data_IF_987653373868
#
_entry.id   IF_987653373868
#
_cell.length_a   1.000
_cell.length_b   1.000
_cell.length_c   1.000
_cell.angle_alpha   90.00
_cell.angle_beta   90.00
_cell.angle_gamma   90.00
#
_symmetry.space_group_name_H-M   'P 1'
#
loop_
_entity.id
_entity.type
_entity.pdbx_description
1 polymer ?
#
# COMPACT_ATOMS: atom_id res chain seq x y z
N UNK A 1 -90.20 -58.77 -1.83
CA UNK A 1 -88.78 -58.81 -2.30
C UNK A 1 -88.86 -58.08 -3.29
N UNK A 2 -87.23 -57.85 -3.86
CA UNK A 2 -85.92 -58.14 -3.25
C UNK A 2 -85.11 -56.85 -2.45
N UNK A 3 -84.52 -56.80 -1.91
CA UNK A 3 -83.42 -57.31 -1.33
C UNK A 3 -82.32 -56.58 -1.63
N UNK A 4 -81.53 -55.64 -1.36
CA UNK A 4 -80.18 -55.59 -0.26
C UNK A 4 -79.46 -54.93 -1.20
N UNK A 5 -78.37 -54.12 -0.67
CA UNK A 5 -77.42 -54.04 0.05
C UNK A 5 -76.39 -52.51 0.61
N UNK A 6 -76.65 -52.06 1.56
CA UNK A 6 -75.17 -51.89 2.46
C UNK A 6 -75.17 -50.60 3.20
N UNK A 7 -74.54 -50.72 4.43
CA UNK A 7 -73.93 -50.32 5.37
C UNK A 7 -72.62 -49.63 5.22
N UNK A 8 -73.04 -48.43 5.49
CA UNK A 8 -71.19 -48.27 5.97
C UNK A 8 -70.77 -46.44 6.27
N UNK A 9 -70.99 -46.52 7.70
CA UNK A 9 -69.68 -45.57 8.05
C UNK A 9 -69.32 -44.08 7.47
N UNK A 10 -70.00 -42.81 8.16
CA UNK A 10 -68.69 -41.77 8.23
C UNK A 10 -67.86 -42.36 8.29
N UNK A 11 -66.52 -41.37 8.53
CA UNK A 11 -65.86 -40.52 9.47
C UNK A 11 -65.05 -39.02 8.64
N UNK A 12 -64.71 -38.02 9.43
CA UNK A 12 -63.74 -36.55 9.18
C UNK A 12 -62.96 -36.90 8.54
N UNK A 13 -62.30 -35.47 7.69
CA UNK A 13 -61.29 -34.92 7.49
C UNK A 13 -60.95 -35.29 5.93
N UNK A 14 -60.32 -34.24 5.72
CA UNK A 14 -58.98 -33.21 5.89
C UNK A 14 -59.60 -31.90 5.38
N UNK A 15 -59.62 -31.20 6.54
CA UNK A 15 -58.62 -30.08 6.38
C UNK A 15 -57.48 -30.11 6.98
N UNK A 16 -56.18 -30.20 5.97
CA UNK A 16 -55.02 -29.32 6.14
C UNK A 16 -54.86 -28.56 5.65
N UNK A 17 -54.88 -27.85 7.22
CA UNK A 17 -54.28 -26.56 7.42
C UNK A 17 -53.01 -26.99 7.49
N UNK A 18 -52.30 -26.31 6.39
CA UNK A 18 -50.83 -25.74 6.42
C UNK A 18 -50.59 -25.20 7.75
N UNK A 19 -49.95 -25.25 8.77
CA UNK A 19 -49.82 -24.61 9.74
C UNK A 19 -48.40 -23.90 9.81
N UNK A 20 -48.94 -22.62 9.39
CA UNK A 20 -47.86 -21.80 9.25
C UNK A 20 -47.41 -21.95 10.62
N UNK A 21 -46.02 -21.83 10.65
CA UNK A 21 -45.07 -22.58 11.50
C UNK A 21 -44.60 -21.28 12.01
N UNK A 22 -44.96 -21.10 13.40
CA UNK A 22 -44.72 -20.05 13.75
C UNK A 22 -43.37 -19.25 13.06
N UNK A 23 -43.01 -18.01 13.01
CA UNK A 23 -41.45 -17.38 11.91
C UNK A 23 -40.79 -17.12 13.35
N UNK A 24 -40.00 -18.16 14.48
CA UNK A 24 -39.48 -17.37 15.15
C UNK A 24 -38.26 -16.49 14.94
N UNK A 25 -39.19 -14.89 15.79
CA UNK A 25 -37.74 -13.82 15.52
C UNK A 25 -36.61 -14.22 16.57
N UNK A 26 -35.33 -14.36 15.85
CA UNK A 26 -34.26 -14.23 16.83
C UNK A 26 -34.51 -13.36 17.78
N UNK A 27 -33.98 -14.37 18.87
CA UNK A 27 -33.83 -13.20 20.33
C UNK A 27 -32.91 -11.68 20.19
N UNK A 28 -33.54 -11.09 21.00
CA UNK A 28 -32.57 -9.69 20.87
C UNK A 28 -31.35 -10.07 20.99
N UNK A 29 -30.71 -10.69 22.28
CA UNK A 29 -29.41 -11.43 22.43
C UNK A 29 -28.79 -11.95 21.46
N UNK A 30 -29.05 -12.78 20.39
CA UNK A 30 -29.13 -13.37 19.18
C UNK A 30 -28.35 -12.12 18.11
N UNK A 31 -29.68 -11.50 18.20
CA UNK A 31 -29.16 -10.23 17.11
C UNK A 31 -27.85 -9.44 17.64
N UNK A 32 -27.71 -8.89 18.60
CA UNK A 32 -26.65 -8.34 19.20
C UNK A 32 -25.78 -9.42 19.18
N UNK A 33 -25.35 -10.48 19.32
CA UNK A 33 -24.37 -11.37 19.19
C UNK A 33 -23.63 -11.13 17.75
N UNK A 34 -24.84 -11.16 16.95
CA UNK A 34 -24.55 -11.55 15.45
C UNK A 34 -23.93 -9.94 14.69
N UNK A 35 -24.55 -9.10 15.64
CA UNK A 35 -24.02 -7.52 15.60
C UNK A 35 -22.98 -7.15 15.30
N UNK A 36 -22.47 -7.57 16.98
CA UNK A 36 -20.96 -7.30 17.23
C UNK A 36 -20.36 -8.65 16.91
N UNK A 37 -20.33 -9.65 16.07
CA UNK A 37 -19.34 -10.35 15.28
C UNK A 37 -19.48 -9.77 14.02
N UNK A 38 -20.27 -9.28 13.28
CA UNK A 38 -19.81 -8.95 12.04
C UNK A 38 -19.13 -7.46 12.45
N UNK A 39 -19.21 -6.29 12.92
CA UNK A 39 -18.74 -5.53 13.54
C UNK A 39 -17.17 -5.76 13.55
N UNK A 40 -16.82 -7.20 14.82
CA UNK A 40 -15.51 -7.69 14.64
C UNK A 40 -15.27 -8.29 13.89
N UNK A 41 -15.82 -8.70 12.28
CA UNK A 41 -15.05 -9.11 11.70
C UNK A 41 -14.97 -8.06 10.23
N UNK A 42 -15.31 -7.10 10.71
CA UNK A 42 -15.52 -5.99 9.36
C UNK A 42 -14.08 -5.37 9.90
N UNK A 43 -14.21 -5.03 10.95
CA UNK A 43 -13.01 -4.23 11.81
C UNK A 43 -11.61 -5.27 11.74
N UNK A 44 -11.55 -6.45 12.12
CA UNK A 44 -10.68 -8.05 11.48
C UNK A 44 -10.15 -7.81 10.31
N UNK A 45 -10.92 -7.25 9.30
CA UNK A 45 -10.89 -7.36 8.04
C UNK A 45 -9.96 -6.35 7.10
N UNK A 46 -10.27 -5.01 8.10
CA UNK A 46 -9.53 -3.96 7.70
C UNK A 46 -8.73 -3.05 8.37
N UNK A 47 -8.54 -4.13 9.45
CA UNK A 47 -6.90 -4.22 10.38
C UNK A 47 -6.00 -5.36 9.41
N UNK A 48 -6.38 -6.46 9.04
CA UNK A 48 -5.50 -7.06 7.87
C UNK A 48 -5.50 -6.66 6.68
N UNK A 49 -6.29 -5.64 6.32
CA UNK A 49 -5.65 -4.71 4.96
C UNK A 49 -4.94 -4.13 5.15
N UNK A 50 -4.62 -2.87 6.07
CA UNK A 50 -3.88 -2.27 6.76
C UNK A 50 -2.67 -2.49 7.31
N UNK A 51 -2.41 -4.28 7.66
CA UNK A 51 -1.32 -4.92 8.00
C UNK A 51 -0.38 -5.15 6.91
N UNK A 52 -1.45 -5.76 5.45
CA UNK A 52 -0.66 -6.67 4.56
C UNK A 52 -0.46 -6.64 3.65
N UNK A 53 -1.54 -5.02 3.47
CA UNK A 53 -1.37 -4.16 1.87
C UNK A 53 -0.89 -3.15 2.18
N UNK A 54 -1.54 -2.31 3.12
CA UNK A 54 -0.37 -0.47 3.14
C UNK A 54 0.14 -0.53 4.67
N UNK A 55 1.19 0.23 4.45
CA UNK A 55 2.23 1.11 5.57
C UNK A 55 1.60 1.84 5.73
N UNK A 56 2.05 2.61 7.14
CA UNK A 56 2.25 3.96 7.71
C UNK A 56 3.22 4.20 8.13
N UNK A 57 4.25 5.14 7.66
CA UNK A 57 5.21 6.11 8.48
C UNK A 57 5.36 7.54 8.38
N UNK A 58 6.17 8.09 9.45
CA UNK A 58 6.19 9.27 9.65
C UNK A 58 7.45 9.63 8.95
N UNK A 59 7.40 10.65 8.08
CA UNK A 59 8.39 11.42 7.70
C UNK A 59 9.41 11.55 8.44
N UNK A 60 10.89 10.97 8.79
CA UNK A 60 11.38 11.35 10.20
C UNK A 60 12.15 12.52 10.22
N UNK A 61 12.25 12.97 8.79
CA UNK A 61 13.70 13.88 8.56
C UNK A 61 13.61 14.87 7.18
N UNK A 62 14.25 15.95 7.36
CA UNK A 62 13.84 17.09 5.89
C UNK A 62 14.76 16.21 4.35
N UNK A 63 14.72 14.98 4.52
CA UNK A 63 15.65 14.21 3.46
C UNK A 63 14.78 14.43 1.94
N UNK A 64 13.72 14.73 2.11
CA UNK A 64 13.09 15.00 0.89
C UNK A 64 11.57 16.42 0.81
N UNK A 65 12.57 16.84 1.25
CA UNK A 65 12.16 18.65 1.14
C UNK A 65 12.83 19.01 -0.19
N UNK A 66 11.69 19.77 -0.91
CA UNK A 66 10.98 20.44 0.02
C UNK A 66 9.27 19.78 -0.52
N UNK A 67 9.23 18.24 -1.22
CA UNK A 67 8.21 17.60 -1.69
C UNK A 67 7.55 17.29 -0.05
N UNK A 68 8.44 16.36 0.50
CA UNK A 68 8.08 15.53 2.09
C UNK A 68 8.27 16.57 3.31
N UNK A 69 7.77 16.84 4.10
CA UNK A 69 8.15 17.37 4.97
C UNK A 69 8.31 16.69 6.08
N UNK A 70 9.43 17.07 7.11
CA UNK A 70 9.77 16.31 8.69
C UNK A 70 8.22 15.81 9.19
N UNK A 71 7.80 15.12 9.77
CA UNK A 71 6.50 15.00 10.25
C UNK A 71 4.88 14.47 9.56
N UNK A 72 5.27 14.80 8.29
CA UNK A 72 4.48 14.17 7.27
C UNK A 72 3.85 12.80 7.16
N UNK A 73 2.28 12.37 7.35
CA UNK A 73 1.66 10.85 7.51
C UNK A 73 2.15 10.71 5.97
N UNK A 74 2.35 9.26 6.01
CA UNK A 74 2.75 8.40 4.60
C UNK A 74 2.25 7.50 4.59
N UNK A 75 1.45 7.49 3.61
CA UNK A 75 0.86 5.78 3.48
C UNK A 75 1.18 5.46 2.23
N UNK A 76 1.82 4.14 1.79
CA UNK A 76 2.43 3.56 0.80
C UNK A 76 2.03 1.94 0.95
N UNK A 77 1.72 1.79 -0.21
CA UNK A 77 1.39 0.39 -1.17
C UNK A 77 2.44 -0.94 -0.92
N UNK A 78 2.46 -2.06 -0.34
CA UNK A 78 3.48 -3.21 -0.28
C UNK A 78 3.34 -3.54 -1.31
N UNK A 79 2.25 -4.52 -2.17
CA UNK A 79 2.27 -5.17 -3.24
C UNK A 79 2.92 -4.16 -4.52
N UNK A 80 2.81 -3.19 -4.85
CA UNK A 80 3.28 -2.38 -5.81
C UNK A 80 5.04 -2.05 -5.81
N UNK A 81 5.31 -3.13 -6.92
CA UNK A 81 6.84 -2.98 -6.72
C UNK A 81 7.72 -2.61 -7.87
N UNK A 82 6.51 -2.70 -8.41
CA UNK A 82 6.83 -2.32 -9.95
C UNK A 82 7.29 -0.22 -10.30
N UNK A 83 8.14 -0.16 -9.85
CA UNK A 83 8.97 1.53 -9.62
C UNK A 83 9.22 2.14 -11.35
N UNK A 84 9.04 3.56 -11.30
CA UNK A 84 9.34 4.01 -12.29
C UNK A 84 9.95 5.30 -11.86
N UNK A 85 10.78 6.07 -12.59
CA UNK A 85 11.03 7.23 -12.61
C UNK A 85 10.45 8.46 -11.91
N UNK A 86 10.55 8.95 -11.20
CA UNK A 86 9.97 10.00 -10.29
C UNK A 86 9.09 9.46 -9.34
N UNK A 87 8.76 7.87 -9.39
CA UNK A 87 7.64 7.34 -7.96
C UNK A 87 8.55 7.98 -6.40
N UNK A 88 7.79 8.05 -5.42
CA UNK A 88 8.33 7.89 -4.29
C UNK A 88 7.96 6.81 -3.25
N UNK A 89 9.46 5.95 -3.15
CA UNK A 89 9.20 4.97 -2.17
C UNK A 89 9.78 4.70 -0.99
N UNK A 90 9.30 3.67 -0.20
CA UNK A 90 9.67 3.49 1.11
C UNK A 90 10.78 2.69 0.97
N UNK A 91 12.50 2.87 1.57
CA UNK A 91 13.53 2.17 1.86
C UNK A 91 13.54 1.50 3.07
N UNK A 92 14.19 0.32 2.85
CA UNK A 92 14.13 -0.33 4.15
C UNK A 92 15.56 -0.25 4.55
N UNK A 93 16.55 0.75 5.35
CA UNK A 93 18.05 0.69 5.37
C UNK A 93 17.92 0.38 7.19
N UNK A 94 18.67 -1.45 7.28
CA UNK A 94 19.07 -1.87 8.63
C UNK A 94 17.49 -1.85 9.48
N UNK A 95 16.26 -2.09 9.07
CA UNK A 95 14.67 -1.39 10.42
C UNK A 95 14.66 -0.27 10.12
N UNK A 96 14.86 0.49 9.51
CA UNK A 96 14.80 2.13 9.75
C UNK A 96 13.83 2.53 8.57
N UNK A 97 12.94 3.20 8.33
CA UNK A 97 12.28 3.49 6.76
C UNK A 97 12.13 5.28 6.15
N UNK A 98 12.86 4.79 5.19
CA UNK A 98 13.29 6.42 4.39
C UNK A 98 12.53 6.23 3.27
N UNK A 99 12.31 7.59 2.99
CA UNK A 99 11.36 7.90 2.03
C UNK A 99 12.46 8.68 0.56
N UNK A 100 12.68 8.02 -0.72
CA UNK A 100 13.40 8.37 -1.00
C UNK A 100 12.61 8.52 -2.61
N UNK A 101 13.49 9.21 -3.96
CA UNK A 101 12.99 9.16 -5.47
C UNK A 101 13.27 8.69 -6.15
N UNK A 102 12.55 7.71 -6.98
CA UNK A 102 12.97 6.69 -7.82
C UNK A 102 13.53 7.72 -8.88
N UNK A 103 14.88 7.72 -9.21
CA UNK A 103 15.36 8.73 -10.16
C UNK A 103 15.88 7.53 -11.53
N UNK A 104 16.33 6.29 -11.28
CA UNK A 104 16.41 5.61 -12.79
C UNK A 104 16.20 4.42 -12.17
N UNK A 105 15.28 3.10 -12.97
CA UNK A 105 15.67 1.43 -13.35
C UNK A 105 16.53 1.17 -14.15
N UNK A 106 15.97 -0.79 -13.74
CA UNK A 106 16.62 -1.38 -14.22
C UNK A 106 16.91 -0.91 -16.01
N UNK A 107 18.38 -1.10 -16.17
CA UNK A 107 18.60 -0.65 -17.43
C UNK A 107 19.31 0.73 -17.83
N UNK A 108 18.72 1.32 -17.15
CA UNK A 108 19.04 3.17 -17.36
C UNK A 108 20.72 3.13 -16.29
N UNK A 109 21.55 4.26 -17.14
CA UNK A 109 22.57 4.42 -16.84
C UNK A 109 22.61 5.69 -16.34
N UNK A 110 23.00 6.20 -14.98
CA UNK A 110 23.15 7.43 -13.86
C UNK A 110 24.46 7.90 -14.44
N UNK A 111 24.52 9.33 -14.42
CA UNK A 111 25.79 9.86 -14.60
C UNK A 111 25.81 11.15 -14.14
N UNK A 112 27.15 12.00 -14.04
CA UNK A 112 26.84 13.08 -13.44
C UNK A 112 27.83 14.01 -14.17
N UNK A 113 27.71 15.46 -14.65
CA UNK A 113 28.57 16.28 -15.17
C UNK A 113 28.92 17.49 -14.47
N UNK A 114 29.27 18.40 -14.98
CA UNK A 114 29.40 19.91 -13.98
C UNK A 114 28.03 20.71 -14.08
N UNK A 115 27.14 20.13 -15.10
CA UNK A 115 25.77 20.40 -14.77
C UNK A 115 24.79 20.05 -14.20
N UNK A 116 24.80 19.18 -13.69
CA UNK A 116 24.35 18.25 -12.71
C UNK A 116 23.82 16.79 -13.12
N UNK A 117 22.88 16.43 -12.85
CA UNK A 117 22.07 14.42 -13.31
C UNK A 117 22.13 14.31 -14.63
N UNK A 118 22.83 13.36 -15.33
CA UNK A 118 22.59 12.81 -16.38
C UNK A 118 21.97 10.99 -16.70
N UNK A 119 20.76 11.42 -17.14
CA UNK A 119 19.90 9.71 -17.47
C UNK A 119 20.42 9.28 -18.58
N UNK A 120 20.87 8.25 -18.96
CA UNK A 120 20.68 7.96 -20.31
C UNK A 120 21.20 8.73 -21.29
N UNK A 121 22.08 9.61 -20.58
CA UNK A 121 22.42 10.42 -21.73
C UNK A 121 21.80 11.88 -21.75
N UNK A 122 20.90 11.84 -21.15
CA UNK A 122 20.07 13.22 -20.97
C UNK A 122 20.40 14.26 -19.80
N UNK A 123 20.43 15.28 -19.49
CA UNK A 123 20.31 15.76 -18.28
C UNK A 123 18.89 16.46 -18.22
N UNK A 124 18.95 15.25 -16.82
CA UNK A 124 17.34 15.88 -16.00
C UNK A 124 17.45 17.28 -15.59
N UNK A 125 16.08 17.42 -15.96
CA UNK A 125 15.10 18.88 -15.66
C UNK A 125 14.37 18.40 -14.26
N UNK A 126 14.84 18.94 -12.69
CA UNK A 126 14.23 19.05 -12.10
C UNK A 126 13.38 20.07 -11.01
N UNK A 127 12.46 19.68 -10.81
CA UNK A 127 11.26 20.69 -10.27
C UNK A 127 11.85 20.90 -9.09
N UNK A 128 11.69 21.82 -8.49
CA UNK A 128 11.80 22.27 -6.78
C UNK A 128 12.95 21.60 -6.42
N UNK A 129 14.05 21.41 -7.35
CA UNK A 129 15.79 21.64 -6.46
C UNK A 129 16.37 21.57 -6.51
N UNK A 130 16.75 23.00 -5.83
CA UNK A 130 17.42 24.11 -5.98
C UNK A 130 19.23 23.87 -6.12
N UNK A 131 19.79 22.81 -5.28
CA UNK A 131 20.57 22.60 -5.54
C UNK A 131 21.47 21.71 -6.28
N UNK A 132 23.24 21.95 -6.48
CA UNK A 132 23.66 21.23 -7.58
C UNK A 132 23.32 19.52 -7.09
N UNK A 133 23.21 19.07 -8.46
CA UNK A 133 23.07 17.64 -7.56
C UNK A 133 24.14 17.17 -8.38
N UNK A 134 24.82 16.63 -7.62
CA UNK A 134 26.30 16.19 -7.68
C UNK A 134 26.84 14.53 -6.88
N UNK A 135 27.65 14.21 -7.73
CA UNK A 135 27.86 12.78 -6.86
C UNK A 135 28.93 12.93 -5.51
N UNK A 136 28.39 12.34 -4.29
CA UNK A 136 29.48 12.10 -3.44
C UNK A 136 30.99 12.26 -4.00
N UNK A 137 31.82 12.86 -2.87
CA UNK A 137 33.25 12.38 -2.96
C UNK A 137 33.82 11.56 -2.51
N UNK A 138 33.31 10.67 -1.49
CA UNK A 138 33.34 9.29 -0.98
C UNK A 138 32.18 8.32 -1.41
N UNK A 139 31.52 8.10 -2.36
CA UNK A 139 30.00 8.10 -3.18
C UNK A 139 31.03 6.45 -4.04
N UNK A 140 30.00 5.74 -4.69
CA UNK A 140 29.79 5.22 -5.70
C UNK A 140 30.61 5.84 -7.22
N UNK A 141 31.13 5.30 -7.71
CA UNK A 141 31.97 5.93 -9.29
C UNK A 141 30.51 5.64 -10.07
N UNK A 142 30.83 6.70 -11.17
CA UNK A 142 29.92 6.92 -12.21
C UNK A 142 30.76 6.95 -13.63
N UNK A 143 30.04 6.68 -14.62
CA UNK A 143 28.58 6.58 -15.01
C UNK A 143 27.91 4.83 -14.22
N UNK A 144 27.06 4.67 -13.88
CA UNK A 144 26.53 3.23 -13.27
C UNK A 144 24.94 2.92 -14.20
N UNK A 145 24.93 1.80 -14.72
CA UNK A 145 23.53 0.67 -14.98
C UNK A 145 23.18 0.24 -14.07
N UNK A 146 21.59 0.52 -13.46
CA UNK A 146 21.19 0.18 -12.58
C UNK A 146 20.90 -1.22 -13.17
N UNK A 147 20.79 -2.49 -12.37
CA UNK A 147 20.81 -4.00 -12.50
C UNK A 147 19.46 -4.12 -12.28
N UNK A 148 18.82 -5.30 -12.95
CA UNK A 148 17.82 -5.74 -13.19
C UNK A 148 17.23 -6.69 -11.41
N UNK A 149 16.21 -6.04 -11.26
CA UNK A 149 15.57 -5.97 -9.92
C UNK A 149 16.13 -5.00 -8.91
N UNK A 150 16.61 -3.66 -8.99
CA UNK A 150 16.97 -2.79 -8.50
C UNK A 150 16.97 -1.31 -9.02
N UNK A 151 17.13 -0.44 -8.68
CA UNK A 151 16.71 1.03 -8.54
C UNK A 151 17.20 1.93 -7.71
N UNK A 152 17.98 3.01 -8.90
CA UNK A 152 18.75 4.19 -8.35
C UNK A 152 17.47 5.45 -7.65
N UNK A 153 17.88 5.54 -6.51
CA UNK A 153 17.05 6.19 -5.66
C UNK A 153 17.96 7.71 -5.18
N UNK A 154 16.74 9.20 -4.86
CA UNK A 154 18.23 10.31 -4.23
C UNK A 154 16.94 10.51 -3.25
N UNK A 155 17.58 11.47 -2.15
CA UNK A 155 16.44 12.85 -1.83
C UNK A 155 16.17 13.45 -2.68
N UNK A 156 15.02 13.88 -2.35
CA UNK A 156 14.59 16.04 -2.60
C UNK A 156 15.75 16.62 -2.26
N UNK A 157 16.22 16.54 -1.07
CA UNK A 157 17.49 17.74 -0.27
C UNK A 157 18.46 16.68 -0.70
N UNK A 158 19.12 17.30 -2.35
CA UNK A 158 20.31 16.60 -2.46
C UNK A 158 21.68 17.03 -1.47
N UNK A 159 21.36 17.89 -0.38
CA UNK A 159 22.38 18.07 0.29
C UNK A 159 22.03 17.58 1.34
N UNK A 160 20.84 17.36 1.69
CA UNK A 160 20.49 16.82 2.97
C UNK A 160 20.30 15.09 3.15
N UNK A 161 20.59 14.73 2.43
CA UNK A 161 19.95 13.26 1.63
C UNK A 161 21.16 12.12 1.72
N UNK A 162 21.16 11.06 1.91
CA UNK A 162 22.45 9.56 2.43
C UNK A 162 21.45 9.19 1.12
N UNK A 163 21.86 8.70 -0.14
CA UNK A 163 21.07 7.93 -1.03
C UNK A 163 21.87 7.35 -2.02
N UNK A 164 21.27 6.73 -3.02
CA UNK A 164 22.15 5.59 -4.06
C UNK A 164 23.27 6.30 -4.81
N UNK A 165 23.43 7.77 -4.35
CA UNK A 165 24.84 8.28 -4.91
C UNK A 165 26.26 7.87 -3.66
N UNK A 166 26.11 7.56 -2.67
CA UNK A 166 26.27 7.06 -1.74
C UNK A 166 27.12 5.36 -1.48
N UNK A 167 26.03 4.71 -1.68
CA UNK A 167 25.79 3.27 -1.55
C UNK A 167 25.57 2.88 -2.94
N UNK A 168 24.72 3.24 -3.68
CA UNK A 168 24.60 2.20 -5.17
C UNK A 168 23.31 2.16 -5.36
N UNK A 169 22.46 1.62 -6.19
CA UNK A 169 21.39 1.12 -6.64
C UNK A 169 20.97 -0.02 -5.64
N UNK A 170 19.46 0.13 -5.20
CA UNK A 170 19.07 -0.64 -4.20
C UNK A 170 17.80 -1.59 -5.09
N UNK A 171 18.10 -2.86 -4.31
CA UNK A 171 17.34 -4.09 -4.30
C UNK A 171 15.65 -3.93 -4.13
N UNK A 172 15.04 -3.93 -5.21
CA UNK A 172 13.77 -3.91 -4.95
C UNK A 172 13.01 -4.81 -3.99
N UNK A 173 13.00 -5.81 -3.99
CA UNK A 173 12.72 -7.04 -3.09
C UNK A 173 13.36 -6.89 -1.59
N UNK A 174 14.34 -7.09 -1.60
CA UNK A 174 15.06 -6.93 -0.15
C UNK A 174 15.07 -5.43 0.77
N UNK A 175 15.06 -4.30 -0.10
CA UNK A 175 15.83 -2.93 0.21
C UNK A 175 14.24 -1.95 0.38
N UNK A 176 13.43 -2.49 -0.17
CA UNK A 176 12.21 -1.43 0.12
C UNK A 176 10.60 -2.22 0.68
N UNK A 177 9.89 -1.38 0.50
CA UNK A 177 8.86 -1.58 1.64
C UNK A 177 7.62 -1.60 1.07
N UNK A 178 7.83 -0.48 -0.40
CA UNK A 178 6.38 -0.09 -1.41
C UNK A 178 6.60 0.93 -1.59
N UNK A 179 5.51 1.35 -2.59
CA UNK A 179 5.56 2.60 -3.13
C UNK A 179 4.70 4.03 -2.63
N UNK A 180 4.57 5.18 -2.44
CA UNK A 180 4.12 6.03 -1.73
C UNK A 180 2.62 6.87 -2.12
N UNK A 181 1.65 5.98 -1.71
CA UNK A 181 0.49 6.65 -2.28
C UNK A 181 -0.13 7.87 -2.04
N UNK A 182 -0.08 8.13 -0.75
CA UNK A 182 -0.88 9.18 -0.36
C UNK A 182 0.16 9.67 1.02
N UNK A 183 0.30 11.37 0.98
CA UNK A 183 0.99 11.77 1.88
C UNK A 183 -0.02 13.08 2.31
N UNK A 184 -0.14 13.03 4.08
CA UNK A 184 -0.91 13.58 4.86
C UNK A 184 -0.29 14.86 5.32
N UNK A 185 0.07 16.03 4.95
CA UNK A 185 0.39 17.07 6.19
C UNK A 185 -0.65 17.77 6.88
N UNK A 186 -0.45 17.72 8.42
CA UNK A 186 -1.07 18.35 8.88
C UNK A 186 -0.92 19.36 9.64
N UNK A 187 0.42 20.40 9.50
CA UNK A 187 0.76 21.31 9.93
C UNK A 187 2.10 22.06 8.75
N UNK A 188 2.09 23.34 9.27
CA UNK A 188 3.39 23.70 8.33
C UNK A 188 2.85 23.76 6.81
N UNK A 189 1.96 24.66 6.19
CA UNK A 189 1.52 24.93 4.78
C UNK A 189 2.68 25.71 4.12
#
# INVERSE_FOLDING_TARGET
MPRHVMDAASPARDATGEADAPAHEPSLVAELVLLVLKVAFVLGFVAMVFVFLFGMVQQPDGSMDPALREGDLIVYYRLQKEYAAGDVIVVDDGGTKELRRVIAVAGDTVDFTSDGLVVNGYHQSEDRIYAETLPFTAGISYPITVGEGQVFVMGDNRTGSKDSRLYGPVDIESGTEGKVMTVVRRRNF
#
